data_IF_306870515922
#
_entry.id   IF_306870515922
#
_cell.length_a   1.000
_cell.length_b   1.000
_cell.length_c   1.000
_cell.angle_alpha   90.00
_cell.angle_beta   90.00
_cell.angle_gamma   90.00
#
_symmetry.space_group_name_H-M   'P 1'
#
loop_
_entity.id
_entity.type
_entity.pdbx_description
1 polymer ?
#
# COMPACT_ATOMS: atom_id res chain seq x y z
N UNK A 1 -21.14 8.73 13.14
CA UNK A 1 -21.37 8.07 14.30
C UNK A 1 -21.12 6.39 13.90
N UNK A 2 -20.15 6.32 15.02
CA UNK A 2 -19.68 4.84 14.54
C UNK A 2 -21.18 3.70 15.00
N UNK A 3 -20.36 2.53 14.79
CA UNK A 3 -21.54 1.41 15.71
C UNK A 3 -20.52 0.39 16.44
N UNK A 4 -20.92 -0.72 17.61
CA UNK A 4 -20.52 -1.27 17.93
C UNK A 4 -19.31 -0.81 19.37
N UNK A 5 -18.68 -1.68 19.77
CA UNK A 5 -17.56 -1.47 21.28
C UNK A 5 -16.75 -0.22 20.71
N UNK A 6 -16.90 0.82 21.20
CA UNK A 6 -16.11 2.03 21.84
C UNK A 6 -14.69 1.37 22.78
N UNK A 7 -13.70 1.42 22.00
CA UNK A 7 -12.67 0.74 22.78
C UNK A 7 -11.73 1.73 23.52
N UNK A 8 -11.52 2.96 22.79
CA UNK A 8 -10.85 4.24 23.88
C UNK A 8 -11.58 5.04 24.23
N UNK A 9 -11.05 5.61 25.49
CA UNK A 9 -11.52 6.99 26.34
C UNK A 9 -9.96 8.14 26.58
N UNK A 10 -10.46 8.98 26.44
CA UNK A 10 -9.22 10.01 27.17
C UNK A 10 -8.14 9.93 26.96
N UNK A 11 -7.95 9.76 25.64
CA UNK A 11 -6.36 9.38 24.98
C UNK A 11 -6.02 11.11 24.99
N UNK A 12 -4.38 10.67 25.73
CA UNK A 12 -3.34 11.48 26.06
C UNK A 12 -2.72 11.16 25.55
N UNK A 13 -2.37 11.41 24.05
CA UNK A 13 -0.54 11.14 23.33
C UNK A 13 0.30 12.28 24.18
N UNK A 14 1.36 11.66 24.32
CA UNK A 14 2.86 13.07 24.08
C UNK A 14 3.05 13.72 22.69
N UNK A 15 2.87 12.48 21.87
CA UNK A 15 3.15 12.80 20.49
C UNK A 15 4.42 11.85 20.02
N UNK A 16 4.82 11.15 20.66
CA UNK A 16 6.25 10.40 20.20
C UNK A 16 5.41 8.80 20.51
N UNK A 17 4.04 8.53 20.75
CA UNK A 17 3.74 7.13 20.37
C UNK A 17 3.71 6.94 19.06
N UNK A 18 3.72 5.34 18.58
CA UNK A 18 4.10 4.58 17.44
C UNK A 18 2.24 4.49 16.89
N UNK A 19 1.14 4.32 18.18
CA UNK A 19 -0.22 3.85 17.85
C UNK A 19 -1.03 4.60 18.98
N UNK A 20 -2.27 4.91 18.64
CA UNK A 20 -3.33 4.99 19.76
C UNK A 20 -3.38 4.61 20.55
N UNK A 21 -2.75 3.33 20.93
CA UNK A 21 -3.05 2.19 21.80
C UNK A 21 -1.77 2.45 22.97
N UNK A 22 -1.17 2.99 22.15
CA UNK A 22 0.28 3.20 23.18
C UNK A 22 0.45 4.75 23.95
N UNK A 23 -0.60 5.47 23.53
CA UNK A 23 -1.15 6.32 24.21
C UNK A 23 -1.66 6.61 25.31
N UNK A 24 -1.47 7.39 26.87
CA UNK A 24 -2.16 7.04 28.14
C UNK A 24 -3.39 7.28 27.70
N UNK A 25 -4.44 6.72 28.24
CA UNK A 25 -5.88 6.14 28.41
C UNK A 25 -6.83 5.88 29.74
N UNK A 26 -8.08 5.98 29.70
CA UNK A 26 -8.92 5.42 30.94
C UNK A 26 -8.91 4.19 31.09
N UNK A 27 -8.17 3.04 30.51
CA UNK A 27 -8.41 1.38 30.19
C UNK A 27 -9.52 1.16 29.19
N UNK A 28 -9.63 -0.13 29.31
CA UNK A 28 -10.56 -1.08 28.12
C UNK A 28 -11.64 -1.22 28.49
N UNK A 29 -12.62 -0.85 29.90
CA UNK A 29 -13.94 -0.68 30.21
C UNK A 29 -14.21 -0.56 31.61
N UNK A 30 -15.45 -0.36 32.36
CA UNK A 30 -16.38 0.70 31.26
C UNK A 30 -16.62 2.28 31.23
N UNK A 31 -16.43 2.72 29.96
CA UNK A 31 -16.68 4.65 30.22
C UNK A 31 -17.74 4.80 29.65
N UNK A 32 -18.25 5.85 30.05
CA UNK A 32 -19.47 6.58 29.52
C UNK A 32 -19.89 7.42 28.72
N UNK A 33 -18.83 6.38 27.05
CA UNK A 33 -19.10 7.76 25.85
C UNK A 33 -20.33 7.03 25.20
N UNK A 34 -20.75 7.51 24.11
CA UNK A 34 -21.73 7.30 22.94
C UNK A 34 -20.94 7.72 21.56
N UNK A 35 -21.43 6.75 20.79
CA UNK A 35 -20.86 7.34 19.23
C UNK A 35 -21.34 8.61 18.78
N UNK A 36 -22.33 9.46 19.45
CA UNK A 36 -22.03 10.36 18.90
C UNK A 36 -20.92 11.65 19.33
N UNK A 37 -20.00 10.81 20.27
CA UNK A 37 -18.37 11.35 20.77
C UNK A 37 -17.51 10.73 20.18
N UNK A 38 -17.71 10.20 19.10
CA UNK A 38 -17.09 9.32 18.59
C UNK A 38 -15.73 10.45 17.53
N UNK A 39 -14.61 10.17 18.38
CA UNK A 39 -13.61 11.45 17.97
C UNK A 39 -13.23 10.63 16.49
N UNK A 40 -13.13 12.27 15.17
CA UNK A 40 -12.48 12.29 14.40
C UNK A 40 -10.88 13.36 14.25
N UNK A 41 -10.25 12.87 13.28
CA UNK A 41 -9.18 13.47 12.74
C UNK A 41 -8.78 13.73 11.37
N UNK A 42 -8.30 15.20 11.48
CA UNK A 42 -8.16 15.70 9.73
C UNK A 42 -6.42 16.09 9.94
N UNK A 43 -5.51 15.63 9.33
CA UNK A 43 -4.17 15.16 9.25
C UNK A 43 -3.37 16.40 7.98
N UNK A 44 -2.86 17.17 8.06
CA UNK A 44 -2.56 17.77 7.26
C UNK A 44 -1.31 17.31 6.65
N UNK A 45 -0.99 16.09 6.14
CA UNK A 45 -0.41 15.13 5.27
C UNK A 45 -0.97 15.46 3.71
N UNK A 46 0.27 15.37 2.92
CA UNK A 46 -0.25 15.62 1.62
C UNK A 46 -1.27 14.30 1.00
N UNK A 47 -2.57 14.74 1.03
CA UNK A 47 -3.83 13.94 0.38
C UNK A 47 -3.13 13.64 -0.88
N UNK A 48 -2.52 12.27 -1.00
CA UNK A 48 -2.39 12.27 -2.36
C UNK A 48 -4.00 11.26 -2.65
N UNK A 49 -4.66 12.17 -3.26
CA UNK A 49 -5.91 12.22 -3.79
C UNK A 49 -7.22 11.12 -3.03
N UNK A 50 -7.96 11.21 -2.17
CA UNK A 50 -8.75 10.29 -2.22
C UNK A 50 -10.00 10.78 -3.28
N UNK A 51 -9.85 9.70 -4.23
CA UNK A 51 -11.03 9.71 -5.15
C UNK A 51 -10.21 8.89 -5.98
N UNK A 52 -8.56 8.78 -6.25
CA UNK A 52 -8.39 8.05 -7.39
C UNK A 52 -8.94 6.75 -7.26
N UNK A 53 -8.99 5.63 -7.96
CA UNK A 53 -8.21 4.01 -7.89
C UNK A 53 -6.85 3.83 -6.87
N UNK A 54 -7.70 3.00 -5.74
CA UNK A 54 -5.98 2.91 -4.82
C UNK A 54 -5.24 1.77 -5.14
N UNK A 55 -4.32 1.66 -4.99
CA UNK A 55 -2.96 1.10 -5.63
C UNK A 55 -2.41 0.23 -3.82
N UNK A 56 -2.49 -1.07 -4.01
CA UNK A 56 -1.29 -2.00 -2.50
C UNK A 56 -0.99 -2.85 -3.60
N UNK A 57 0.49 -3.11 -2.07
CA UNK A 57 1.24 -4.04 -2.36
C UNK A 57 0.49 -5.73 -1.55
N UNK A 58 0.84 -6.55 -2.03
CA UNK A 58 0.58 -7.69 -1.13
C UNK A 58 1.66 -8.80 -1.42
N UNK A 59 1.76 -9.80 -0.25
CA UNK A 59 2.43 -10.62 -0.18
C UNK A 59 4.02 -10.67 0.13
N UNK A 60 4.40 -9.61 0.18
CA UNK A 60 6.16 -9.24 0.79
C UNK A 60 6.04 -8.70 2.63
N UNK A 61 7.16 -8.73 3.34
CA UNK A 61 6.85 -8.16 4.37
C UNK A 61 6.96 -6.58 4.23
N UNK A 62 6.01 -5.94 4.56
CA UNK A 62 6.53 -4.60 4.19
C UNK A 62 5.56 -4.13 3.23
N UNK A 63 5.64 -2.43 3.51
CA UNK A 63 4.62 -1.94 2.01
C UNK A 63 4.89 -1.33 0.71
N UNK A 64 6.16 -1.74 0.41
CA UNK A 64 7.28 -1.32 -0.57
C UNK A 64 8.13 -2.27 -1.52
N UNK A 65 7.21 -3.47 -1.39
CA UNK A 65 7.75 -4.65 -2.36
C UNK A 65 6.22 -5.71 -2.09
N UNK A 66 5.75 -6.35 -3.37
CA UNK A 66 4.78 -6.94 -3.36
C UNK A 66 3.68 -7.10 -4.87
N UNK A 67 2.92 -8.35 -5.08
CA UNK A 67 1.68 -8.14 -5.83
C UNK A 67 1.38 -6.72 -6.28
N UNK A 68 1.10 -6.11 -7.15
CA UNK A 68 0.28 -5.21 -7.57
C UNK A 68 -0.94 -5.46 -7.65
N UNK A 69 -2.01 -4.86 -6.87
CA UNK A 69 -3.74 -4.66 -6.84
C UNK A 69 -4.24 -3.02 -6.60
N UNK A 70 -5.27 -3.18 -7.73
CA UNK A 70 -5.66 -2.20 -7.96
C UNK A 70 -7.35 -2.07 -7.29
N UNK A 71 -7.41 -1.27 -7.11
CA UNK A 71 -9.14 -1.30 -6.43
C UNK A 71 -9.98 -0.31 -7.47
N UNK A 72 -10.89 -1.13 -8.35
CA UNK A 72 -11.91 -0.99 -9.56
C UNK A 72 -13.12 -0.99 -9.28
N UNK A 73 -14.58 -0.63 -9.79
CA UNK A 73 -15.53 -0.73 -9.74
C UNK A 73 -16.18 -1.82 -8.05
N UNK A 74 -15.39 -1.42 -7.21
CA UNK A 74 -15.44 -1.99 -5.67
C UNK A 74 -15.57 -3.15 -5.49
N UNK A 75 -14.00 -3.52 -5.83
CA UNK A 75 -13.41 -5.12 -5.91
C UNK A 75 -11.89 -4.97 -6.26
N UNK A 76 -11.28 -5.52 -5.33
CA UNK A 76 -9.49 -5.35 -5.82
C UNK A 76 -9.60 -6.99 -6.97
N UNK A 77 -8.51 -6.20 -7.61
CA UNK A 77 -8.18 -7.43 -8.38
C UNK A 77 -6.70 -6.79 -9.01
N UNK A 78 -6.04 -7.79 -9.67
CA UNK A 78 -4.26 -7.44 -9.93
C UNK A 78 -4.17 -6.80 -11.36
N UNK A 79 -2.97 -6.87 -11.77
CA UNK A 79 -2.06 -6.23 -13.22
C UNK A 79 -1.44 -7.57 -14.06
N UNK A 80 -1.76 -7.48 -14.98
CA UNK A 80 -0.93 -8.76 -15.87
C UNK A 80 0.29 -8.32 -15.98
N UNK A 81 1.36 -8.77 -16.11
CA UNK A 81 2.83 -8.92 -16.09
C UNK A 81 3.14 -8.16 -17.89
N UNK A 82 2.91 -8.42 -18.81
CA UNK A 82 2.35 -8.23 -20.46
C UNK A 82 3.19 -6.89 -20.41
N UNK A 83 4.10 -7.14 -20.91
CA UNK A 83 4.74 -5.01 -21.26
C UNK A 83 5.36 -4.58 -19.88
N UNK A 84 4.87 -5.43 -18.53
CA UNK A 84 5.63 -4.73 -17.28
C UNK A 84 6.87 -4.64 -17.34
N UNK A 85 7.43 -3.60 -16.98
CA UNK A 85 8.93 -2.92 -16.80
C UNK A 85 9.07 -2.07 -15.91
N UNK A 86 10.41 -1.65 -15.62
CA UNK A 86 10.76 -0.94 -14.96
C UNK A 86 10.29 0.70 -14.59
N UNK A 87 10.06 1.24 -15.90
CA UNK A 87 9.02 1.94 -15.94
C UNK A 87 7.92 2.15 -15.16
N UNK A 88 7.13 1.22 -15.13
CA UNK A 88 5.72 0.98 -14.76
C UNK A 88 6.13 0.84 -13.19
N UNK A 89 6.78 -0.32 -12.74
CA UNK A 89 7.12 -0.31 -11.48
C UNK A 89 7.79 1.62 -10.27
N UNK A 90 8.37 1.90 -11.85
CA UNK A 90 8.98 3.22 -11.20
C UNK A 90 7.57 3.83 -10.87
N UNK A 91 6.58 4.66 -11.71
CA UNK A 91 5.54 4.85 -11.53
C UNK A 91 4.74 4.69 -9.79
N UNK A 92 4.64 3.61 -9.70
CA UNK A 92 4.20 2.48 -8.46
C UNK A 92 4.51 2.88 -7.23
N UNK A 93 6.08 2.97 -7.59
CA UNK A 93 6.95 3.16 -6.06
C UNK A 93 6.60 4.50 -5.80
N UNK A 94 6.76 5.50 -6.94
CA UNK A 94 6.53 7.00 -6.99
C UNK A 94 5.17 7.23 -6.36
N UNK A 95 4.35 6.69 -6.94
CA UNK A 95 2.89 6.68 -6.38
C UNK A 95 2.56 6.27 -4.89
N UNK A 96 3.29 5.38 -3.93
CA UNK A 96 3.50 4.74 -2.80
C UNK A 96 4.25 6.00 -2.18
N UNK A 97 5.26 6.42 -2.12
CA UNK A 97 6.09 6.96 -1.99
C UNK A 97 7.10 6.19 -0.89
N UNK A 98 7.50 4.85 -2.09
CA UNK A 98 8.40 4.01 -1.69
C UNK A 98 10.00 4.31 -1.63
N UNK A 99 9.88 5.57 -2.55
CA UNK A 99 11.27 5.61 -3.34
C UNK A 99 11.64 5.04 -4.79
N UNK A 100 13.06 4.83 -5.04
CA UNK A 100 12.98 4.36 -6.71
C UNK A 100 12.45 2.86 -6.56
N UNK A 101 11.98 2.40 -7.73
CA UNK A 101 11.64 0.92 -8.48
C UNK A 101 13.43 0.35 -8.39
N UNK A 102 13.63 -1.15 -7.90
CA UNK A 102 15.09 -1.34 -8.12
C UNK A 102 14.02 -3.10 -9.02
N UNK A 103 12.76 -3.70 -8.87
CA UNK A 103 13.05 -4.24 -9.79
C UNK A 103 11.33 -4.54 -10.33
N UNK A 104 10.72 -5.12 -10.84
CA UNK A 104 10.04 -5.19 -11.92
C UNK A 104 9.37 -6.60 -11.88
N UNK A 105 8.98 -7.78 -11.29
CA UNK A 105 9.23 -9.09 -10.75
C UNK A 105 7.60 -9.26 -11.66
N UNK A 106 7.49 -10.19 -12.05
CA UNK A 106 6.36 -11.08 -12.87
C UNK A 106 5.93 -12.41 -12.59
N UNK A 107 5.24 -13.19 -12.98
CA UNK A 107 4.96 -14.53 -13.56
C UNK A 107 4.83 -14.73 -11.62
N UNK A 108 3.42 -13.69 -11.41
CA UNK A 108 3.31 -14.06 -9.66
C UNK A 108 4.35 -14.31 -8.87
N UNK A 109 5.40 -13.56 -8.90
CA UNK A 109 6.50 -13.78 -7.75
C UNK A 109 6.04 -13.84 -6.45
N UNK A 110 5.64 -12.98 -6.23
CA UNK A 110 5.35 -12.93 -4.63
C UNK A 110 3.57 -13.92 -4.19
N UNK A 111 3.40 -14.89 -5.33
CA UNK A 111 2.48 -15.27 -5.32
C UNK A 111 1.30 -15.03 -6.20
N UNK A 112 0.31 -16.03 -6.78
CA UNK A 112 -1.23 -15.49 -7.88
C UNK A 112 -1.80 -14.61 -6.69
N UNK A 113 -2.62 -13.67 -7.39
CA UNK A 113 -3.64 -12.67 -6.58
C UNK A 113 -5.11 -13.72 -7.31
N UNK A 114 -6.31 -13.01 -6.72
CA UNK A 114 -7.25 -13.58 -7.05
C UNK A 114 -8.28 -12.48 -7.70
N UNK A 115 -9.40 -12.77 -8.00
CA UNK A 115 -10.44 -11.34 -8.53
C UNK A 115 -10.20 -11.60 -10.29
N UNK A 116 -10.58 -9.98 -10.45
CA UNK A 116 -10.83 -9.50 -11.64
C UNK A 116 -9.18 -9.64 -11.77
N UNK A 117 -8.00 -9.73 -13.17
CA UNK A 117 -7.12 -9.08 -13.67
C UNK A 117 -7.51 -7.58 -14.22
N UNK A 118 -7.23 -6.09 -13.69
CA UNK A 118 -7.65 -4.95 -13.76
C UNK A 118 -7.37 -4.07 -14.85
N UNK A 119 -5.71 -4.37 -15.23
CA UNK A 119 -4.82 -3.80 -15.95
C UNK A 119 -4.27 -4.82 -17.20
N UNK A 120 -3.72 -4.73 -18.16
CA UNK A 120 -3.17 -5.83 -18.83
C UNK A 120 -2.69 -4.45 -19.55
N UNK A 121 -1.41 -4.94 -20.56
CA UNK A 121 -0.37 -4.07 -21.67
C UNK A 121 0.10 -3.02 -21.04
N UNK A 122 0.48 -2.75 -19.96
CA UNK A 122 0.63 -1.34 -18.98
C UNK A 122 2.18 -0.59 -19.55
N UNK A 123 2.41 0.42 -19.93
CA UNK A 123 3.49 0.66 -20.59
C UNK A 123 3.51 2.39 -20.19
N UNK A 124 4.49 2.57 -18.85
CA UNK A 124 4.61 3.99 -18.25
C UNK A 124 5.87 4.15 -19.24
N UNK A 125 5.74 5.76 -19.22
CA UNK A 125 7.05 6.23 -19.88
C UNK A 125 8.35 6.43 -18.56
N UNK A 126 7.54 6.31 -17.18
CA UNK A 126 8.19 6.49 -16.12
C UNK A 126 8.33 8.03 -15.51
N UNK A 127 7.31 8.80 -15.66
CA UNK A 127 7.29 10.27 -15.30
C UNK A 127 5.76 10.30 -15.10
N UNK A 128 4.62 9.44 -15.08
CA UNK A 128 3.79 9.73 -14.87
C UNK A 128 3.42 9.73 -12.69
N UNK A 129 2.13 10.47 -12.77
CA UNK A 129 1.94 10.61 -11.61
C UNK A 129 1.15 9.41 -10.76
N UNK A 130 0.53 8.37 -11.86
CA UNK A 130 -0.14 7.44 -11.19
C UNK A 130 -0.18 6.60 -12.04
N UNK A 131 -0.06 5.07 -11.79
CA UNK A 131 -0.35 4.24 -12.93
C UNK A 131 -1.44 3.94 -13.61
N UNK A 132 -2.47 5.16 -13.47
CA UNK A 132 -3.65 4.85 -14.54
C UNK A 132 -3.56 5.72 -15.22
N UNK A 133 -2.21 6.62 -15.06
CA UNK A 133 -2.14 7.51 -16.48
C UNK A 133 -1.09 6.83 -17.73
N UNK A 134 -0.94 5.88 -17.04
CA UNK A 134 -0.28 5.11 -18.31
C UNK A 134 -1.10 4.61 -19.15
N UNK A 135 -0.60 4.57 -20.47
CA UNK A 135 -1.31 3.54 -21.73
C UNK A 135 -1.28 1.94 -20.94
N UNK A 136 -2.35 1.74 -20.99
CA UNK A 136 -3.17 0.50 -20.88
C UNK A 136 -4.01 -0.36 -21.64
N UNK A 137 -4.29 -1.51 -21.37
CA UNK A 137 -5.16 -2.15 -22.33
C UNK A 137 -6.87 -1.52 -21.85
N UNK A 138 -7.89 -1.62 -22.13
CA UNK A 138 -9.48 -1.50 -21.87
C UNK A 138 -9.42 -2.38 -20.07
N UNK A 139 -9.83 -1.50 -18.99
CA UNK A 139 -10.33 -2.04 -17.77
C UNK A 139 -11.02 -3.63 -18.00
N UNK A 140 -10.16 -4.61 -17.34
CA UNK A 140 -10.49 -5.87 -17.50
C UNK A 140 -10.79 -6.58 -18.65
N UNK A 141 -10.14 -5.99 -19.63
CA UNK A 141 -9.97 -6.65 -21.01
C UNK A 141 -8.32 -7.46 -21.04
N UNK A 142 -8.50 -8.85 -21.03
CA UNK A 142 -6.87 -9.04 -20.81
C UNK A 142 -7.33 -10.63 -21.38
N UNK A 143 -5.89 -10.49 -21.97
CA UNK A 143 -6.03 -12.69 -21.97
C UNK A 143 -5.19 -13.66 -20.96
N UNK A 144 -4.55 -12.56 -19.59
CA UNK A 144 -3.71 -13.23 -18.83
C UNK A 144 -4.28 -14.08 -18.14
N UNK A 145 -4.09 -15.04 -17.42
CA UNK A 145 -4.09 -16.00 -16.22
C UNK A 145 -3.46 -14.94 -14.87
N UNK A 146 -3.93 -15.71 -13.27
CA UNK A 146 -3.29 -15.06 -12.32
C UNK A 146 -1.86 -15.52 -12.42
N UNK A 147 -0.97 -16.20 -12.62
CA UNK A 147 0.33 -17.08 -12.91
C UNK A 147 1.00 -15.99 -13.38
N UNK A 148 0.37 -14.73 -14.21
CA UNK A 148 1.03 -14.14 -15.08
C UNK A 148 0.84 -12.34 -14.04
N UNK A 149 0.37 -12.14 -12.59
CA UNK A 149 0.42 -11.49 -11.87
C UNK A 149 1.63 -10.75 -11.82
N UNK A 150 1.71 -9.18 -11.85
CA UNK A 150 2.68 -7.97 -12.00
C UNK A 150 3.10 -7.69 -10.50
N UNK A 151 4.32 -7.39 -10.16
CA UNK A 151 4.30 -7.57 -8.70
C UNK A 151 6.03 -5.95 -8.93
N UNK A 152 5.95 -5.27 -7.98
CA UNK A 152 6.86 -4.16 -7.52
C UNK A 152 7.82 -4.23 -6.42
N UNK A 153 9.59 -3.97 -6.87
CA UNK A 153 9.98 -4.08 -5.68
C UNK A 153 10.66 -2.39 -5.27
N UNK A 154 9.94 -1.51 -4.57
CA UNK A 154 10.86 -0.17 -4.59
C UNK A 154 12.31 -0.45 -3.33
N UNK A 155 12.90 0.61 -3.27
CA UNK A 155 14.05 0.63 -2.13
C UNK A 155 13.30 0.48 -1.20
N UNK A 156 12.08 1.49 -0.68
CA UNK A 156 11.59 1.50 0.34
C UNK A 156 12.29 3.18 1.09
N UNK A 157 11.42 3.77 1.31
CA UNK A 157 11.81 4.88 2.06
C UNK A 157 12.67 4.64 3.40
N UNK A 158 13.87 3.92 3.29
CA UNK A 158 15.00 4.33 3.83
C UNK A 158 14.98 6.12 3.89
N UNK A 159 14.95 6.69 4.38
CA UNK A 159 15.38 8.20 4.15
C UNK A 159 16.95 8.00 5.01
N UNK A 160 17.77 7.84 4.49
CA UNK A 160 18.78 7.75 5.22
C UNK A 160 19.11 8.53 6.29
N UNK A 161 18.95 7.94 7.13
CA UNK A 161 19.22 8.23 8.82
C UNK A 161 19.48 6.82 9.17
N UNK A 162 20.87 6.33 8.90
CA UNK A 162 21.53 5.38 8.73
C UNK A 162 21.10 4.26 10.34
N UNK A 163 21.91 2.73 10.06
CA UNK A 163 22.26 1.82 10.85
C UNK A 163 22.66 0.97 9.42
N UNK A 164 23.78 1.14 8.99
CA UNK A 164 24.65 0.02 7.99
C UNK A 164 23.85 -1.13 8.39
N UNK A 165 24.47 -1.87 7.26
CA UNK A 165 24.72 -3.42 7.59
C UNK A 165 25.24 -4.02 8.77
N UNK A 166 24.38 -4.78 9.52
CA UNK A 166 25.02 -5.55 10.18
C UNK A 166 24.19 -6.85 10.16
N UNK A 167 24.71 -7.74 9.47
CA UNK A 167 24.10 -9.49 9.34
C UNK A 167 24.54 -9.52 10.92
N UNK A 168 23.32 -10.01 11.67
CA UNK A 168 23.39 -10.60 13.11
C UNK A 168 23.96 -12.13 12.54
N UNK A 169 25.48 -11.79 12.97
CA UNK A 169 26.43 -13.21 12.68
C UNK A 169 26.73 -13.46 14.40
N UNK A 170 26.70 -14.82 14.91
CA UNK A 170 26.69 -14.98 15.84
C UNK A 170 28.50 -15.42 16.81
N UNK A 171 27.99 -15.70 18.04
CA UNK A 171 29.20 -16.58 18.49
C UNK A 171 29.86 -15.21 19.71
N UNK A 172 29.26 -15.56 21.08
CA UNK A 172 29.86 -16.03 22.15
C UNK A 172 29.01 -16.88 22.66
#
# INVERSE_FOLDING_TARGET
>A
EGSGPIWLNGLRCRGSEERLALCRHRGWRPHVCAHEEDASAVCSGRLRQVGGPSIRLVGAAGRCAGRLEIFHAGHWGTVCDDLWGLPDAAVVCQQLGCGAALDAPRAAFFGEGTGPIWLDDVQCQGNETSLLGCPASPWGVTNCQHREDAAVVCAGTHHAGGCGLNPCRGDV
#
